data_IF_697969492031
#
_entry.id   IF_697969492031
#
_cell.length_a   1.000
_cell.length_b   1.000
_cell.length_c   1.000
_cell.angle_alpha   90.00
_cell.angle_beta   90.00
_cell.angle_gamma   90.00
#
_symmetry.space_group_name_H-M   'P 1'
#
loop_
_entity.id
_entity.type
_entity.pdbx_description
1 polymer ?
#
# COMPACT_ATOMS: atom_id res chain seq x y z
N UNK A 1 31.61 -25.39 10.75
CA UNK A 1 30.49 -25.77 9.73
C UNK A 1 29.90 -24.46 8.94
N UNK A 2 30.16 -23.73 8.33
CA UNK A 2 30.46 -22.86 7.45
C UNK A 2 28.51 -22.91 7.01
N UNK A 3 27.91 -22.06 7.80
CA UNK A 3 26.78 -21.64 7.23
C UNK A 3 26.93 -21.08 5.53
N UNK A 4 26.45 -21.33 4.50
CA UNK A 4 26.56 -20.69 3.46
C UNK A 4 25.36 -20.01 3.41
N UNK A 5 25.38 -18.45 3.51
CA UNK A 5 24.16 -17.64 3.39
C UNK A 5 23.58 -17.61 1.91
N UNK A 6 22.33 -17.83 2.15
CA UNK A 6 22.09 -17.68 -0.12
C UNK A 6 22.50 -16.42 -0.03
N UNK A 7 23.43 -16.50 -1.50
CA UNK A 7 23.92 -15.53 -2.27
C UNK A 7 23.37 -14.18 -2.07
N UNK A 8 23.41 -13.37 -1.68
CA UNK A 8 22.76 -12.30 -2.39
C UNK A 8 22.46 -11.46 -3.13
N UNK A 9 23.81 -12.22 -4.66
CA UNK A 9 23.44 -12.18 -5.83
C UNK A 9 22.26 -12.71 -6.59
N UNK A 10 22.12 -13.94 -5.51
CA UNK A 10 20.48 -14.66 -6.43
C UNK A 10 18.95 -14.19 -5.71
N UNK A 11 19.47 -13.71 -4.73
CA UNK A 11 18.01 -12.78 -4.08
C UNK A 11 17.95 -11.83 -4.94
N UNK A 12 18.72 -10.54 -5.00
CA UNK A 12 18.73 -9.70 -6.37
C UNK A 12 18.30 -9.35 -7.45
N UNK A 13 19.00 -10.51 -8.48
CA UNK A 13 18.37 -10.97 -9.40
C UNK A 13 16.81 -11.61 -8.99
N UNK A 14 16.37 -12.35 -8.06
CA UNK A 14 14.98 -12.98 -8.28
C UNK A 14 13.85 -11.49 -8.46
N UNK A 15 14.67 -10.31 -7.17
CA UNK A 15 13.38 -9.15 -7.24
C UNK A 15 13.83 -8.46 -7.68
N UNK A 16 14.84 -7.98 -9.32
CA UNK A 16 14.98 -7.56 -10.13
C UNK A 16 13.83 -8.31 -11.38
N UNK A 17 13.56 -9.70 -11.21
CA UNK A 17 12.38 -10.64 -12.08
C UNK A 17 11.31 -10.17 -11.45
N UNK A 18 11.01 -9.81 -10.21
CA UNK A 18 9.89 -9.73 -9.76
C UNK A 18 9.71 -8.31 -10.24
N UNK A 19 9.99 -7.03 -9.96
CA UNK A 19 9.83 -5.98 -10.48
C UNK A 19 9.97 -5.72 -12.07
N UNK A 20 10.42 -6.52 -12.27
CA UNK A 20 10.20 -6.86 -13.98
C UNK A 20 8.95 -6.89 -14.75
N UNK A 21 8.55 -8.26 -14.28
CA UNK A 21 7.20 -8.76 -14.03
C UNK A 21 6.09 -7.41 -13.35
N UNK A 22 5.99 -6.95 -12.62
CA UNK A 22 5.24 -5.92 -11.99
C UNK A 22 4.98 -5.25 -13.19
N UNK A 23 6.21 -4.50 -13.28
CA UNK A 23 6.18 -3.03 -14.28
C UNK A 23 5.80 -3.56 -15.66
N UNK A 24 6.00 -4.95 -16.22
CA UNK A 24 6.07 -5.05 -17.56
C UNK A 24 4.62 -6.22 -17.93
N UNK A 25 4.28 -6.42 -17.38
CA UNK A 25 3.15 -7.35 -17.52
C UNK A 25 1.91 -6.84 -16.10
N UNK A 26 2.62 -5.83 -14.96
CA UNK A 26 1.11 -5.58 -13.87
C UNK A 26 0.73 -4.45 -14.71
N UNK A 27 0.53 -3.80 -16.08
CA UNK A 27 -0.16 -2.92 -16.69
C UNK A 27 -0.85 -3.57 -17.85
N UNK A 28 -0.83 -4.75 -18.25
CA UNK A 28 -1.10 -5.55 -19.53
C UNK A 28 -2.32 -6.24 -18.61
N UNK A 29 -2.50 -6.56 -17.00
CA UNK A 29 -3.01 -7.71 -16.44
C UNK A 29 -4.24 -6.79 -16.19
N UNK A 30 -5.29 -6.47 -16.63
CA UNK A 30 -6.54 -6.10 -15.98
C UNK A 30 -6.99 -6.64 -14.56
N UNK A 31 -7.31 -5.50 -13.73
CA UNK A 31 -7.98 -6.19 -12.71
C UNK A 31 -9.68 -6.64 -13.15
N UNK A 32 -9.84 -8.38 -12.50
CA UNK A 32 -11.28 -8.62 -12.72
C UNK A 32 -12.44 -7.94 -11.97
N UNK A 33 -13.76 -7.72 -12.38
CA UNK A 33 -14.38 -7.20 -11.53
C UNK A 33 -15.54 -7.52 -11.12
N UNK A 34 -15.97 -9.20 -11.56
CA UNK A 34 -16.86 -9.60 -11.28
C UNK A 34 -16.65 -10.92 -10.14
N UNK A 35 -15.46 -11.22 -10.01
CA UNK A 35 -15.26 -12.66 -9.00
C UNK A 35 -15.30 -11.35 -7.72
N UNK A 36 -15.75 -11.35 -6.98
CA UNK A 36 -16.40 -11.50 -5.42
C UNK A 36 -16.35 -11.69 -4.39
N UNK A 37 -15.75 -12.87 -4.26
CA UNK A 37 -15.91 -14.18 -2.97
C UNK A 37 -13.88 -14.08 -2.74
N UNK A 38 -13.93 -12.74 -1.97
CA UNK A 38 -12.69 -13.17 -1.10
C UNK A 38 -12.50 -14.08 0.11
N UNK A 39 -12.14 -15.57 -0.77
CA UNK A 39 -11.89 -16.56 0.43
C UNK A 39 -10.20 -16.39 1.19
N UNK A 40 -10.06 -17.04 2.07
CA UNK A 40 -9.08 -16.94 2.47
C UNK A 40 -7.63 -17.92 1.32
N UNK A 41 -6.73 -17.39 1.23
CA UNK A 41 -6.08 -17.81 0.29
C UNK A 41 -5.52 -19.34 0.76
N UNK A 42 -4.58 -20.44 0.23
CA UNK A 42 -4.16 -21.66 0.24
C UNK A 42 -3.05 -21.49 1.02
N UNK A 43 -2.25 -20.43 1.11
CA UNK A 43 -1.19 -19.90 1.78
C UNK A 43 -1.37 -19.48 3.31
N UNK A 44 -2.49 -19.35 3.46
CA UNK A 44 -3.12 -18.56 5.01
C UNK A 44 -2.57 -19.14 6.28
N UNK A 45 -2.05 -18.76 7.00
CA UNK A 45 -1.46 -19.37 8.27
C UNK A 45 -1.59 -18.25 9.00
N UNK A 46 -2.59 -19.28 10.14
CA UNK A 46 -3.40 -18.08 11.68
C UNK A 46 -2.32 -17.89 12.03
N UNK A 47 -1.36 -18.31 12.16
CA UNK A 47 -0.58 -17.79 13.38
C UNK A 47 0.71 -16.74 13.05
N UNK A 48 0.79 -16.62 11.72
CA UNK A 48 1.86 -15.63 10.93
C UNK A 48 1.11 -14.04 11.00
N UNK A 49 -0.71 -14.69 10.44
CA UNK A 49 -1.45 -13.66 10.25
C UNK A 49 -1.40 -12.92 11.44
N UNK A 50 -1.76 -13.27 12.91
CA UNK A 50 -1.73 -12.97 14.35
C UNK A 50 -0.82 -12.15 14.96
N UNK A 51 -0.07 -12.55 14.55
CA UNK A 51 1.52 -12.44 14.48
C UNK A 51 1.61 -10.90 14.28
N UNK A 52 1.26 -10.93 13.13
CA UNK A 52 1.64 -9.47 12.08
C UNK A 52 0.11 -8.51 12.67
N UNK A 53 -1.11 -9.04 13.12
CA UNK A 53 -1.79 -8.06 13.82
C UNK A 53 -1.13 -7.38 15.01
N UNK A 54 -0.54 -8.22 15.61
CA UNK A 54 -0.26 -7.91 17.51
C UNK A 54 1.42 -7.27 16.75
N UNK A 55 1.89 -7.10 15.94
CA UNK A 55 2.90 -6.26 15.60
C UNK A 55 2.37 -5.01 15.16
N UNK A 56 1.22 -4.72 14.65
CA UNK A 56 0.21 -3.75 13.85
C UNK A 56 0.25 -3.15 15.38
N UNK A 57 -0.44 -3.69 16.14
CA UNK A 57 -0.67 -2.82 17.51
C UNK A 57 0.05 -2.45 18.39
N UNK A 58 1.63 -3.28 18.52
CA UNK A 58 2.81 -2.43 19.12
C UNK A 58 3.09 -1.51 18.39
N UNK A 59 2.84 -1.12 17.42
CA UNK A 59 3.65 -0.31 16.45
C UNK A 59 2.57 0.99 15.42
N UNK A 60 1.38 0.97 16.17
CA UNK A 60 0.41 1.36 15.54
C UNK A 60 0.42 2.58 15.08
N UNK A 61 1.35 3.51 15.66
CA UNK A 61 1.54 5.07 15.40
C UNK A 61 2.42 5.34 14.37
N UNK A 62 3.93 3.96 14.25
CA UNK A 62 4.50 4.00 13.43
C UNK A 62 3.94 3.63 11.97
N UNK A 63 3.21 2.53 12.16
CA UNK A 63 2.89 2.25 11.24
C UNK A 63 1.71 2.85 10.22
N UNK A 64 1.00 3.51 10.90
CA UNK A 64 -0.41 4.36 10.72
C UNK A 64 0.15 5.89 10.14
N UNK A 65 1.25 6.18 10.13
CA UNK A 65 2.53 7.15 9.64
C UNK A 65 3.16 6.65 8.25
N UNK A 66 3.27 5.90 8.21
CA UNK A 66 3.72 4.88 6.78
C UNK A 66 3.13 4.65 6.15
N UNK A 67 1.75 4.52 6.29
CA UNK A 67 0.72 4.37 5.61
C UNK A 67 -0.34 5.52 5.04
N UNK A 68 -0.14 6.64 5.40
CA UNK A 68 -0.84 8.07 5.41
C UNK A 68 1.11 8.72 4.58
N UNK A 69 1.98 8.31 4.26
CA UNK A 69 3.04 8.37 3.93
C UNK A 69 2.95 7.65 2.03
N UNK A 70 2.51 6.39 2.75
CA UNK A 70 2.41 6.01 1.42
C UNK A 70 1.14 6.41 0.47
N UNK A 71 0.10 6.79 1.18
CA UNK A 71 -1.03 7.18 0.37
C UNK A 71 -0.74 8.86 0.01
N UNK A 72 -0.01 9.37 0.46
CA UNK A 72 0.17 11.06 -0.07
C UNK A 72 0.98 10.51 -1.05
N UNK A 73 2.30 9.84 -0.98
CA UNK A 73 2.85 9.48 -2.23
C UNK A 73 2.31 8.70 -3.77
N UNK A 74 1.20 7.79 -3.27
CA UNK A 74 -0.04 7.29 -4.23
C UNK A 74 -0.73 8.41 -4.86
N UNK A 75 -0.73 9.83 -4.23
CA UNK A 75 -1.53 10.72 -5.00
C UNK A 75 -0.22 11.09 -6.46
N UNK A 76 0.89 10.95 -6.62
CA UNK A 76 1.42 11.29 -7.17
C UNK A 76 1.72 10.34 -8.68
N UNK A 77 1.01 9.24 -8.79
CA UNK A 77 0.46 8.04 -9.56
C UNK A 77 -1.03 8.83 -10.37
N UNK A 78 -0.51 9.04 -11.41
CA UNK A 78 -1.85 9.39 -12.21
C UNK A 78 -2.97 8.90 -12.56
N UNK A 79 -2.41 7.01 -12.86
CA UNK A 79 -3.89 6.69 -13.13
C UNK A 79 -4.56 6.23 -11.31
N UNK A 80 -3.99 6.41 -10.45
CA UNK A 80 -4.58 6.17 -9.78
C UNK A 80 -5.37 7.21 -9.09
N UNK A 81 -4.72 8.32 -9.14
CA UNK A 81 -5.14 9.57 -9.03
C UNK A 81 -6.26 10.43 -9.42
N UNK A 82 -5.99 9.72 -11.00
CA UNK A 82 -7.58 10.04 -12.30
C UNK A 82 -9.07 8.70 -11.50
N UNK A 83 -8.70 7.82 -10.64
CA UNK A 83 -9.65 7.17 -10.52
C UNK A 83 -10.44 7.86 -9.16
N UNK A 84 -9.54 7.92 -8.13
CA UNK A 84 -9.22 8.95 -7.23
C UNK A 84 -10.54 10.01 -7.61
N UNK A 85 -9.79 11.37 -8.38
CA UNK A 85 -10.65 11.99 -8.61
C UNK A 85 -12.28 11.93 -9.58
N UNK A 86 -11.96 11.07 -10.39
CA UNK A 86 -13.74 10.35 -10.98
C UNK A 86 -14.60 10.29 -9.95
N UNK A 87 -14.73 9.86 -8.82
CA UNK A 87 -15.42 8.83 -7.99
C UNK A 87 -16.04 10.54 -7.69
N UNK A 88 -15.79 11.50 -7.29
CA UNK A 88 -16.25 12.57 -6.74
C UNK A 88 -16.19 12.40 -5.26
N UNK A 89 -15.92 11.60 -4.95
CA UNK A 89 -15.56 11.28 -3.12
C UNK A 89 -14.08 12.43 -2.38
N UNK A 90 -13.88 12.74 -3.42
CA UNK A 90 -12.70 13.55 -2.31
C UNK A 90 -12.43 14.89 -3.01
N UNK A 91 -13.35 15.77 -3.47
CA UNK A 91 -13.38 16.81 -3.95
C UNK A 91 -13.34 18.38 -2.77
N UNK A 92 -13.80 17.75 -1.58
CA UNK A 92 -13.94 18.78 -0.67
C UNK A 92 -13.16 17.86 0.55
N UNK A 93 -12.79 18.73 1.93
CA UNK A 93 -12.20 17.90 2.92
C UNK A 93 -13.50 17.01 3.97
N UNK A 94 -14.61 17.81 3.56
CA UNK A 94 -15.87 17.24 4.13
C UNK A 94 -16.15 15.43 3.67
N UNK A 95 -16.26 15.82 2.33
CA UNK A 95 -16.47 13.95 1.55
C UNK A 95 -15.03 13.22 1.74
N UNK A 96 -14.17 13.87 1.70
CA UNK A 96 -12.39 13.31 1.78
C UNK A 96 -12.55 12.48 3.35
N UNK A 97 -13.30 13.00 4.32
CA UNK A 97 -13.29 12.44 5.60
C UNK A 97 -13.86 11.52 4.99
N UNK A 98 -15.17 11.43 4.57
CA UNK A 98 -15.99 10.18 4.77
C UNK A 98 -15.33 9.20 4.13
N UNK A 99 -14.49 9.08 3.18
CA UNK A 99 -13.70 8.18 1.89
C UNK A 99 -12.50 7.94 3.24
N UNK A 100 -11.60 8.67 3.58
CA UNK A 100 -10.47 8.23 4.25
C UNK A 100 -10.77 8.15 6.23
N UNK A 101 -11.66 8.15 6.53
CA UNK A 101 -12.38 7.61 7.55
C UNK A 101 -12.69 6.15 7.59
N UNK A 102 -13.53 6.13 6.49
CA UNK A 102 -13.44 4.69 6.21
C UNK A 102 -12.65 3.83 5.74
N UNK A 103 -11.47 3.93 5.28
CA UNK A 103 -10.65 3.41 4.83
C UNK A 103 -9.49 3.05 6.05
N UNK A 104 -9.43 3.84 6.71
CA UNK A 104 -8.72 3.79 8.19
C UNK A 104 -9.78 3.06 8.85
N UNK A 105 -10.79 2.75 9.18
CA UNK A 105 -11.98 2.02 10.05
C UNK A 105 -11.85 0.50 9.36
N UNK A 106 -11.65 0.32 7.74
CA UNK A 106 -11.34 -0.92 7.30
C UNK A 106 -10.08 -1.90 7.46
N UNK A 107 -8.71 -0.67 7.67
CA UNK A 107 -7.66 -0.89 7.68
C UNK A 107 -7.24 -1.34 9.44
N UNK A 108 -8.07 -0.57 10.65
CA UNK A 108 -8.13 -1.06 11.38
C UNK A 108 -8.90 -2.77 12.09
N UNK A 109 -10.14 -2.88 11.32
CA UNK A 109 -10.76 -3.99 11.02
C UNK A 109 -9.76 -5.11 10.65
N UNK A 110 -8.93 -5.28 9.73
CA UNK A 110 -8.10 -6.16 8.98
C UNK A 110 -6.95 -6.45 9.68
N UNK A 111 -6.57 -5.47 10.88
CA UNK A 111 -5.23 -5.57 12.18
C UNK A 111 -5.79 -6.44 13.28
N UNK A 112 -7.57 -6.00 12.95
CA UNK A 112 -8.14 -6.55 14.75
C UNK A 112 -8.84 -7.69 14.76
N UNK A 113 -9.22 -8.18 13.90
CA UNK A 113 -10.47 -9.30 13.43
C UNK A 113 -9.90 -10.21 13.12
N UNK A 114 -10.19 -11.31 13.90
CA UNK A 114 -9.97 -12.54 12.89
C UNK A 114 -11.11 -13.16 12.31
N UNK A 115 -9.90 -13.57 11.19
CA UNK A 115 -10.71 -13.76 9.68
C UNK A 115 -11.61 -15.06 10.04
N UNK A 116 -11.17 -16.48 10.95
CA UNK A 116 -11.70 -17.20 10.97
C UNK A 116 -13.33 -17.18 12.15
N UNK A 117 -13.42 -16.07 12.56
CA UNK A 117 -14.50 -15.73 13.71
C UNK A 117 -15.82 -15.94 12.76
N UNK A 118 -16.98 -16.17 14.14
CA UNK A 118 -17.96 -16.98 13.38
C UNK A 118 -18.77 -15.28 12.91
N UNK A 119 -18.23 -14.21 13.80
CA UNK A 119 -18.91 -12.87 13.00
C UNK A 119 -18.00 -12.43 12.01
N UNK A 120 -17.52 -13.15 10.87
CA UNK A 120 -16.28 -12.43 10.26
C UNK A 120 -16.15 -11.39 9.65
N UNK A 121 -16.65 -10.48 10.79
CA UNK A 121 -16.20 -9.01 10.37
C UNK A 121 -15.10 -8.22 9.61
N UNK A 122 -13.84 -9.27 9.78
CA UNK A 122 -12.94 -8.81 8.56
C UNK A 122 -13.14 -9.74 7.12
N UNK A 123 -14.12 -10.58 7.08
CA UNK A 123 -14.10 -11.11 5.53
C UNK A 123 -15.24 -10.15 5.33
N UNK A 124 -16.30 -9.71 6.12
CA UNK A 124 -17.48 -8.69 5.00
C UNK A 124 -16.62 -7.50 4.96
N UNK A 125 -15.18 -6.56 5.88
CA UNK A 125 -15.02 -5.70 5.60
C UNK A 125 -14.34 -5.66 4.30
N UNK A 126 -13.33 -7.30 3.73
CA UNK A 126 -13.09 -7.06 2.60
C UNK A 126 -13.80 -7.43 1.44
N UNK A 127 -15.07 -7.67 1.59
CA UNK A 127 -15.93 -8.09 0.96
C UNK A 127 -16.27 -6.37 0.38
N UNK A 128 -16.85 -5.60 1.66
CA UNK A 128 -17.00 -3.84 1.11
C UNK A 128 -16.37 -3.46 0.08
N UNK A 129 -14.74 -3.38 0.45
CA UNK A 129 -13.99 -2.86 -0.05
C UNK A 129 -13.66 -3.40 -1.29
N UNK A 130 -13.57 -4.48 -2.02
CA UNK A 130 -13.39 -5.01 -2.89
C UNK A 130 -14.92 -4.63 -3.79
N UNK A 131 -15.96 -4.52 -3.15
CA UNK A 131 -17.23 -4.22 -3.99
C UNK A 131 -16.62 -2.41 -4.20
N UNK A 132 -16.97 -2.09 -4.13
CA UNK A 132 -16.15 -0.47 -3.54
C UNK A 132 -15.40 -0.64 -4.76
N UNK A 133 -14.24 -0.84 -4.99
CA UNK A 133 -13.29 -1.12 -5.98
C UNK A 133 -13.68 -1.72 -7.47
N UNK A 134 -14.08 -2.80 -7.51
CA UNK A 134 -14.97 -3.39 -8.47
C UNK A 134 -15.48 -2.33 -9.24
N UNK A 135 -16.30 -1.61 -8.65
CA UNK A 135 -17.35 -0.79 -9.11
C UNK A 135 -16.91 0.40 -9.59
N UNK A 136 -16.04 1.36 -9.09
CA UNK A 136 -15.15 2.25 -9.16
C UNK A 136 -14.44 1.80 -10.56
N UNK A 137 -13.88 0.60 -10.63
CA UNK A 137 -12.83 0.57 -11.65
C UNK A 137 -13.73 0.11 -12.77
N UNK A 138 -15.24 -0.36 -12.71
CA UNK A 138 -16.03 -0.50 -13.81
C UNK A 138 -16.60 0.75 -14.41
N UNK A 139 -16.73 2.01 -13.53
CA UNK A 139 -17.34 2.95 -14.14
C UNK A 139 -15.89 3.91 -14.37
N UNK A 140 -15.02 3.91 -13.67
CA UNK A 140 -13.92 4.51 -14.20
C UNK A 140 -13.44 3.95 -16.04
N UNK A 141 -13.44 2.73 -16.20
CA UNK A 141 -13.28 1.98 -17.47
C UNK A 141 -14.39 2.13 -18.28
N UNK A 142 -15.76 2.76 -18.18
CA UNK A 142 -16.18 2.82 -18.78
C UNK A 142 -16.25 4.31 -19.45
N UNK A 143 -16.50 5.04 -18.73
CA UNK A 143 -16.05 6.63 -19.15
C UNK A 143 -14.71 6.49 -19.80
N UNK A 144 -13.96 5.98 -19.92
CA UNK A 144 -12.81 6.38 -20.69
C UNK A 144 -11.32 6.87 -19.64
N UNK A 145 -11.25 6.75 -18.26
CA UNK A 145 -10.64 7.64 -17.30
C UNK A 145 -9.57 6.69 -17.48
N UNK A 146 -9.40 5.36 -16.54
CA UNK A 146 -8.95 4.55 -16.98
C UNK A 146 -8.82 3.18 -16.53
N UNK A 147 -8.05 2.18 -16.88
CA UNK A 147 -8.74 0.59 -16.96
C UNK A 147 -7.63 0.19 -15.62
N UNK A 148 -8.40 0.28 -14.48
CA UNK A 148 -7.14 -0.13 -13.48
C UNK A 148 -6.50 -1.71 -13.59
N UNK A 149 -5.35 -1.83 -13.24
CA UNK A 149 -4.44 -3.22 -13.81
C UNK A 149 -4.26 -3.92 -12.54
N UNK A 150 -3.33 -4.57 -12.02
CA UNK A 150 -2.66 -5.39 -11.24
C UNK A 150 -1.32 -4.24 -10.84
N UNK A 151 -0.86 -3.45 -11.87
CA UNK A 151 0.16 -2.62 -11.36
C UNK A 151 -0.27 -1.42 -10.18
N UNK A 152 -1.43 -0.73 -10.77
CA UNK A 152 -2.48 0.14 -9.68
C UNK A 152 -2.96 -0.67 -8.34
N UNK A 153 -3.11 -1.67 -8.17
CA UNK A 153 -2.91 -2.95 -7.32
C UNK A 153 -1.99 -3.15 -6.70
N UNK A 154 -0.95 -3.16 -7.22
CA UNK A 154 0.94 -3.23 -6.35
C UNK A 154 1.16 -1.92 -5.57
N UNK A 155 0.89 -1.03 -6.17
CA UNK A 155 1.14 0.47 -5.91
C UNK A 155 0.39 0.78 -4.88
N UNK A 156 -0.72 0.37 -4.84
CA UNK A 156 -1.52 0.66 -3.77
C UNK A 156 -1.28 -0.20 -2.66
N UNK A 157 -0.53 -1.33 -2.76
CA UNK A 157 -0.46 -2.21 -2.06
C UNK A 157 0.83 -1.57 -1.31
N UNK A 158 2.13 -0.68 -2.12
CA UNK A 158 3.51 -0.48 -1.91
C UNK A 158 2.84 1.08 -0.93
N UNK A 159 1.56 1.44 -1.14
CA UNK A 159 0.89 2.76 -0.05
C UNK A 159 0.76 2.11 1.40
N UNK A 160 0.34 1.04 1.53
CA UNK A 160 -0.07 0.76 2.60
C UNK A 160 0.85 -0.10 3.69
N UNK A 161 1.89 -0.65 2.69
CA UNK A 161 3.20 -1.86 3.88
C UNK A 161 4.98 -0.84 3.19
N UNK A 162 5.16 -0.28 2.24
CA UNK A 162 6.34 -0.18 1.91
C UNK A 162 6.73 0.58 2.52
N UNK A 163 6.48 2.10 2.73
CA UNK A 163 7.21 2.78 4.10
C UNK A 163 7.86 1.81 5.13
N UNK A 164 6.80 1.33 5.63
CA UNK A 164 6.69 0.02 6.98
C UNK A 164 7.74 -1.36 6.90
N UNK A 165 8.15 -1.14 5.61
CA UNK A 165 9.60 -2.27 4.95
C UNK A 165 10.95 -1.30 4.91
N UNK A 166 10.72 0.04 4.01
CA UNK A 166 11.92 0.38 3.98
C UNK A 166 12.44 1.59 4.58
N UNK A 167 11.76 2.20 5.55
CA UNK A 167 11.93 3.31 6.45
C UNK A 167 11.65 2.90 7.83
N UNK A 168 11.67 1.43 8.35
CA UNK A 168 11.70 1.43 9.56
C UNK A 168 12.08 1.92 10.52
N UNK A 169 13.53 1.81 10.55
CA UNK A 169 14.41 2.73 11.39
C UNK A 169 13.86 3.98 11.25
N UNK A 170 13.49 4.93 10.68
CA UNK A 170 13.25 6.27 10.73
C UNK A 170 11.89 6.79 11.51
N UNK A 171 11.07 5.82 11.11
CA UNK A 171 9.76 5.32 11.67
C UNK A 171 9.50 4.95 13.27
N UNK A 172 10.59 4.60 13.96
CA UNK A 172 10.52 4.01 14.65
C UNK A 172 9.94 2.74 15.02
N UNK A 173 9.61 1.68 14.11
CA UNK A 173 8.90 0.11 14.01
C UNK A 173 10.04 -0.86 14.49
N UNK A 174 9.31 -1.05 15.67
CA UNK A 174 10.19 -1.74 16.89
C UNK A 174 10.04 -3.08 16.44
N UNK A 175 10.19 -4.12 15.51
CA UNK A 175 9.50 -5.79 15.30
C UNK A 175 10.83 -6.38 15.04
N UNK A 176 10.81 -7.61 15.81
CA UNK A 176 11.69 -8.83 15.45
C UNK A 176 11.47 -8.95 13.87
N UNK A 177 12.48 -9.45 13.14
CA UNK A 177 11.97 -10.48 11.68
C UNK A 177 10.84 -11.44 11.87
N UNK A 178 10.66 -11.97 12.70
CA UNK A 178 9.82 -12.72 12.94
C UNK A 178 7.91 -12.20 12.86
N UNK A 179 8.14 -11.19 13.74
CA UNK A 179 7.38 -10.35 13.85
C UNK A 179 7.02 -9.18 12.40
N UNK A 180 7.93 -9.10 11.84
CA UNK A 180 7.79 -8.45 10.28
C UNK A 180 7.12 -9.57 9.05
N UNK A 181 7.43 -10.74 9.75
CA UNK A 181 7.14 -12.05 8.71
C UNK A 181 5.94 -11.75 8.37
N UNK A 182 5.41 -11.93 10.07
CA UNK A 182 3.74 -11.54 10.28
C UNK A 182 3.14 -10.93 9.35
N UNK A 183 3.69 -9.08 9.09
CA UNK A 183 2.83 -8.41 8.95
C UNK A 183 3.21 -8.24 7.29
N UNK A 184 4.14 -8.90 6.80
CA UNK A 184 4.11 -9.30 5.32
C UNK A 184 3.64 -10.46 5.01
N UNK A 185 3.20 -11.32 6.08
CA UNK A 185 2.19 -12.50 5.78
C UNK A 185 0.64 -11.84 5.56
N UNK A 186 0.37 -10.86 6.51
CA UNK A 186 -0.99 -10.26 6.72
C UNK A 186 -1.10 -9.33 5.40
N UNK A 187 -0.29 -8.66 4.75
CA UNK A 187 -0.70 -8.02 3.64
C UNK A 187 -0.81 -8.79 2.31
N UNK A 188 0.24 -10.45 2.30
CA UNK A 188 0.03 -10.88 1.29
C UNK A 188 -1.59 -11.48 1.08
N UNK A 189 -2.06 -12.04 2.28
CA UNK A 189 -3.00 -12.55 2.81
C UNK A 189 -4.50 -11.64 2.05
N UNK A 190 -4.24 -10.10 2.69
CA UNK A 190 -5.02 -8.85 1.88
C UNK A 190 -4.82 -8.68 0.84
N UNK A 191 -3.94 -8.64 0.21
CA UNK A 191 -3.83 -8.30 -1.06
C UNK A 191 -4.26 -8.79 -2.37
N UNK A 192 -4.27 -10.61 -1.53
CA UNK A 192 -4.80 -11.95 -2.35
C UNK A 192 -6.44 -11.66 -2.44
N UNK A 193 -6.79 -11.27 -1.19
CA UNK A 193 -8.29 -11.39 -0.65
C UNK A 193 -9.33 -9.91 -1.57
N UNK A 194 -8.37 -9.12 -1.87
CA UNK A 194 -8.55 -7.54 -2.55
C UNK A 194 -8.56 -7.84 -4.11
N UNK A 195 -8.21 -9.19 -4.58
CA UNK A 195 -7.58 -9.49 -6.37
C UNK A 195 -6.89 -9.54 -6.73
N UNK A 196 -5.14 -9.38 -6.14
CA UNK A 196 -4.15 -9.38 -6.40
C UNK A 196 -3.82 -10.78 -7.13
N UNK A 197 -3.39 -11.29 -8.17
CA UNK A 197 -2.45 -12.58 -8.02
C UNK A 197 -1.04 -12.41 -7.79
N UNK A 198 -1.12 -13.63 -6.98
CA UNK A 198 0.32 -13.74 -6.24
C UNK A 198 1.63 -12.90 -6.93
N UNK A 199 1.81 -12.95 -8.13
CA UNK A 199 2.88 -12.90 -9.14
C UNK A 199 2.81 -10.97 -8.89
N UNK A 200 2.12 -10.53 -8.37
CA UNK A 200 1.93 -8.71 -8.05
C UNK A 200 2.28 -8.67 -6.78
N UNK A 201 1.41 -9.23 -6.14
CA UNK A 201 1.52 -9.06 -4.73
C UNK A 201 3.19 -8.96 -4.20
N UNK A 202 3.24 -7.84 -3.63
CA UNK A 202 4.49 -7.43 -3.05
C UNK A 202 5.29 -8.11 -1.86
N UNK A 203 3.60 -8.34 -1.19
CA UNK A 203 4.08 -9.65 0.34
C UNK A 203 4.96 -10.85 -0.26
N UNK A 204 4.51 -11.51 -1.70
CA UNK A 204 4.46 -13.06 -1.79
C UNK A 204 5.80 -13.54 -1.74
N UNK A 205 7.04 -12.78 -1.39
CA UNK A 205 7.85 -13.51 -0.84
C UNK A 205 8.30 -13.71 0.74
N UNK A 206 9.98 -13.23 0.59
CA UNK A 206 10.28 -13.15 2.41
C UNK A 206 10.36 -11.53 2.73
N UNK A 207 10.49 -11.52 3.98
CA UNK A 207 10.67 -10.13 4.33
C UNK A 207 11.10 -9.16 3.42
N UNK A 208 12.67 -10.29 3.01
CA UNK A 208 13.90 -9.26 2.68
C UNK A 208 13.48 -8.73 1.03
N UNK A 209 12.98 -10.29 0.63
CA UNK A 209 12.55 -9.75 -0.61
C UNK A 209 11.66 -8.73 -1.14
N UNK A 210 10.28 -8.87 -0.12
CA UNK A 210 9.67 -7.69 -0.35
C UNK A 210 10.25 -6.26 0.42
N UNK A 211 11.00 -6.32 1.30
CA UNK A 211 11.56 -4.99 1.41
C UNK A 211 12.62 -4.71 0.18
N UNK A 212 13.15 -5.18 -0.76
CA UNK A 212 13.99 -4.99 -1.28
C UNK A 212 13.65 -4.63 -2.73
N UNK A 213 12.06 -5.55 -2.73
CA UNK A 213 11.12 -4.79 -4.28
C UNK A 213 10.41 -3.47 -3.63
N UNK A 214 10.16 -3.38 -2.66
CA UNK A 214 9.31 -1.94 -2.18
C UNK A 214 10.52 -0.74 -2.46
N UNK A 215 11.49 -1.32 -2.10
CA UNK A 215 12.85 0.02 -2.21
C UNK A 215 12.79 -0.11 -3.55
N UNK A 216 13.05 -0.78 -4.78
CA UNK A 216 13.06 -0.54 -6.20
C UNK A 216 11.53 0.33 -6.62
N UNK A 217 10.85 -0.12 -6.10
CA UNK A 217 9.32 0.29 -6.32
C UNK A 217 9.62 1.85 -6.06
N UNK A 218 9.93 2.43 -4.68
CA UNK A 218 10.06 3.54 -4.16
C UNK A 218 11.25 4.20 -5.12
N UNK A 219 11.90 3.89 -5.61
CA UNK A 219 13.66 4.29 -6.50
C UNK A 219 13.24 4.62 -7.95
N UNK A 220 12.66 3.07 -8.76
CA UNK A 220 11.90 3.44 -9.70
C UNK A 220 10.93 3.85 -10.50
N UNK A 221 9.94 3.94 -9.46
CA UNK A 221 7.96 4.26 -9.40
C UNK A 221 8.11 5.96 -8.52
N UNK A 222 7.84 5.74 -7.58
CA UNK A 222 7.44 6.85 -6.30
C UNK A 222 8.03 8.47 -6.40
N UNK A 223 9.44 8.21 -6.49
CA UNK A 223 10.77 8.90 -6.26
C UNK A 223 10.61 9.81 -7.64
N UNK A 224 10.45 9.42 -8.79
CA UNK A 224 10.05 9.91 -9.95
C UNK A 224 9.18 10.59 -10.22
N UNK A 225 7.73 10.35 -9.67
CA UNK A 225 6.34 10.84 -10.00
C UNK A 225 6.33 11.86 -8.86
N UNK A 226 6.93 11.66 -7.53
CA UNK A 226 6.98 12.73 -6.28
C UNK A 226 7.86 13.93 -7.12
N UNK A 227 9.34 13.66 -7.54
CA UNK A 227 10.03 14.93 -8.12
C UNK A 227 9.26 15.33 -9.50
N UNK A 228 8.44 14.33 -10.07
CA UNK A 228 7.47 15.51 -11.23
C UNK A 228 5.90 15.16 -11.11
N UNK A 229 5.44 15.84 -10.15
CA UNK A 229 4.43 16.00 -9.50
C UNK A 229 3.11 16.29 -10.26
N UNK A 230 2.12 15.61 -10.36
CA UNK A 230 0.52 16.06 -11.52
C UNK A 230 0.88 17.09 -10.91
N UNK A 231 -0.29 17.70 -11.45
CA UNK A 231 -0.81 18.82 -10.92
C UNK A 231 -1.89 19.56 -10.21
N UNK A 232 -2.37 18.23 -9.62
CA UNK A 232 -3.74 18.32 -8.84
C UNK A 232 -3.20 17.21 -7.61
N UNK A 233 -1.83 17.11 -7.51
CA UNK A 233 -0.79 16.30 -6.06
C UNK A 233 -1.09 17.56 -4.84
N UNK A 234 -0.57 18.73 -5.15
CA UNK A 234 -0.65 19.36 -4.07
C UNK A 234 -2.30 19.82 -3.75
N UNK A 235 -3.29 20.12 -4.13
CA UNK A 235 -4.80 20.37 -4.15
C UNK A 235 -5.47 18.80 -3.52
N UNK A 236 -5.25 17.52 -3.97
CA UNK A 236 -5.94 16.89 -3.83
C UNK A 236 -4.97 16.18 -2.28
N UNK A 237 -3.85 16.04 -2.11
CA UNK A 237 -2.94 16.06 -0.69
C UNK A 237 -3.74 17.06 0.23
N UNK A 238 -3.71 17.97 0.19
CA UNK A 238 -4.10 18.78 1.26
C UNK A 238 -5.77 18.76 1.59
N UNK A 239 -6.28 18.47 0.74
CA UNK A 239 -8.03 18.05 1.15
C UNK A 239 -7.94 16.58 1.54
N UNK A 240 -7.07 15.87 1.16
CA UNK A 240 -6.86 14.80 1.95
C UNK A 240 -6.65 14.52 3.17
N UNK A 241 -5.35 15.40 3.49
CA UNK A 241 -4.82 16.00 4.50
C UNK A 241 -5.74 16.68 5.88
N UNK A 242 -6.08 17.52 5.57
CA UNK A 242 -7.40 18.37 6.22
C UNK A 242 -8.59 17.63 6.65
N UNK A 243 -8.79 16.31 5.74
CA UNK A 243 -9.75 15.45 5.80
C UNK A 243 -9.64 14.71 7.26
N UNK A 244 -8.46 14.24 7.78
CA UNK A 244 -8.08 13.19 8.59
C UNK A 244 -8.43 14.69 10.11
N UNK A 245 -8.12 15.53 9.69
CA UNK A 245 -8.00 16.44 10.70
C UNK A 245 -8.73 15.82 12.54
N UNK A 246 -10.33 15.50 12.36
CA UNK A 246 -10.67 14.87 13.10
C UNK A 246 -10.75 13.61 13.58
N UNK A 247 -9.45 13.33 13.03
CA UNK A 247 -8.87 11.67 13.32
C UNK A 247 -7.86 12.55 14.70
N UNK A 248 -7.23 12.66 13.77
CA UNK A 248 -5.57 13.11 14.80
C UNK A 248 -5.36 14.78 14.26
N UNK A 249 -5.48 15.45 14.91
CA UNK A 249 -5.20 16.76 15.18
C UNK A 249 -4.01 17.48 14.53
N UNK A 250 -2.53 16.53 14.79
CA UNK A 250 -1.48 16.66 14.53
C UNK A 250 -0.88 16.67 13.05
N UNK A 251 -2.01 16.13 11.83
CA UNK A 251 -1.71 16.34 10.90
C UNK A 251 -1.95 17.88 10.49
N UNK A 252 -0.58 18.43 10.33
CA UNK A 252 -0.46 19.87 9.23
C UNK A 252 -0.31 19.21 8.13
N UNK A 253 -1.64 19.92 6.73
CA UNK A 253 -1.09 19.59 5.38
C UNK A 253 0.48 19.47 4.67
N UNK A 254 1.04 20.60 5.25
CA UNK A 254 2.18 21.20 4.23
C UNK A 254 3.11 20.43 5.19
N UNK A 255 3.26 20.34 6.37
CA UNK A 255 3.84 20.04 7.16
C UNK A 255 3.69 18.43 6.93
N UNK A 256 2.84 17.51 6.87
CA UNK A 256 3.32 16.29 6.69
C UNK A 256 3.25 16.04 5.31
N UNK A 257 2.78 16.68 4.10
CA UNK A 257 3.58 16.55 2.95
C UNK A 257 4.67 16.69 2.83
N UNK A 258 5.55 17.82 3.43
CA UNK A 258 7.06 17.93 3.51
C UNK A 258 8.01 16.61 4.09
N UNK A 259 7.02 16.23 5.05
CA UNK A 259 7.51 14.82 6.01
C UNK A 259 7.58 13.81 4.74
N UNK A 260 6.76 13.80 4.15
CA UNK A 260 6.68 12.67 3.18
C UNK A 260 7.76 12.62 2.17
N UNK A 261 7.44 13.96 1.73
CA UNK A 261 8.63 14.00 0.40
C UNK A 261 10.30 14.10 1.27
N UNK A 262 10.56 14.09 1.93
CA UNK A 262 11.80 13.71 2.69
C UNK A 262 11.69 12.54 3.29
N UNK A 263 10.89 11.49 3.54
CA UNK A 263 11.05 10.47 3.77
C UNK A 263 11.64 9.62 2.49
N UNK A 264 10.63 9.99 1.71
CA UNK A 264 10.57 9.26 0.27
C UNK A 264 12.21 9.39 -0.60
N UNK A 265 12.75 10.96 -0.66
CA UNK A 265 14.08 11.00 -1.16
C UNK A 265 15.43 10.61 0.04
N UNK A 266 15.09 10.62 1.61
CA UNK A 266 16.09 9.87 2.51
C UNK A 266 16.25 8.40 2.79
N UNK A 267 14.85 7.48 2.00
CA UNK A 267 15.16 6.39 1.58
C UNK A 267 15.79 5.93 0.72
N UNK A 268 15.08 6.56 -0.48
CA UNK A 268 15.95 6.10 -1.59
C UNK A 268 17.38 6.59 -1.40
N UNK A 269 17.65 4.89 -2.37
CA UNK A 269 19.16 4.66 -2.35
C UNK A 269 20.29 5.29 -3.70
N UNK A 270 19.14 5.92 -4.58
CA UNK A 270 19.67 6.60 -6.11
C UNK A 270 19.53 7.65 -6.06
N UNK A 271 20.29 8.90 -6.87
CA UNK A 271 20.23 10.45 -7.04
C UNK A 271 19.77 10.32 -8.05
N UNK A 272 19.31 10.01 -9.02
CA UNK A 272 18.29 10.18 -10.29
C UNK A 272 17.62 10.88 -10.35
N UNK A 273 16.43 11.67 -9.48
CA UNK A 273 15.76 12.83 -9.27
C UNK A 273 15.86 13.21 -7.95
N UNK A 274 15.32 14.48 -8.17
CA UNK A 274 15.63 15.30 -7.24
C UNK A 274 14.16 15.48 -6.58
N UNK A 275 13.63 15.13 -5.45
CA UNK A 275 12.64 15.88 -4.32
C UNK A 275 12.77 16.88 -4.14
N UNK A 276 12.05 17.83 -4.75
CA UNK A 276 11.73 19.52 -3.76
C UNK A 276 10.65 19.25 -3.11
N UNK A 277 11.57 19.71 -1.78
CA UNK A 277 10.71 19.26 -0.70
C UNK A 277 9.79 21.17 -0.35
#
# INVERSE_FOLDING_TARGET
>A
MIQSFPDNAAMADAVEERLRIILTEGPKSIMDFEDMKPELPPFYDEKKFQLGQQTFYNNVFSMMIAKLCGLVSLLAISTILDVVMFTKKSSTPCLAYRRYAETVLHTVVWHEKDPNGKLNEFLESLKIVRRKHCIAFKKSTEAGVHKPTQLDMALAQFGFIGYSLVSEEYLGINATPEEMEGVVHLWRVVGSMLGMDDKFNLCSGTVEESRALCQRLLEDVFVPSLANRNEHFNHMGTVMLESLWPINFNIEPLAFTAFTLHLASSTARNNNHSIEI
#
